data_IF_666180988887
#
_entry.id   IF_666180988887
#
_cell.length_a   1.000
_cell.length_b   1.000
_cell.length_c   1.000
_cell.angle_alpha   90.00
_cell.angle_beta   90.00
_cell.angle_gamma   90.00
#
_symmetry.space_group_name_H-M   'P 1'
#
loop_
_entity.id
_entity.type
_entity.pdbx_description
1 polymer ?
#
# COMPACT_ATOMS: atom_id res chain seq x y z
N UNK A 1 14.23 -7.94 33.08
CA UNK A 1 14.17 -8.05 31.85
C UNK A 1 15.04 -7.10 31.37
N UNK A 2 16.44 -7.80 30.20
CA UNK A 2 17.62 -6.91 30.38
C UNK A 2 17.47 -5.81 28.79
N UNK A 3 16.83 -4.51 29.51
CA UNK A 3 16.79 -3.75 28.45
C UNK A 3 17.98 -3.69 27.43
N UNK A 4 19.50 -4.23 27.65
CA UNK A 4 20.19 -3.68 26.83
C UNK A 4 20.15 -5.02 25.46
N UNK A 5 19.62 -6.48 25.92
CA UNK A 5 19.43 -7.23 25.11
C UNK A 5 18.03 -7.00 24.22
N UNK A 6 16.87 -6.42 24.61
CA UNK A 6 15.96 -6.05 23.81
C UNK A 6 17.10 -4.57 22.87
N UNK A 7 17.58 -3.99 23.27
CA UNK A 7 17.91 -2.86 22.53
C UNK A 7 18.85 -3.02 21.21
N UNK A 8 19.41 -4.46 21.97
CA UNK A 8 20.82 -5.11 20.73
C UNK A 8 19.94 -5.78 19.62
N UNK A 9 18.37 -6.28 19.88
CA UNK A 9 17.88 -6.94 18.87
C UNK A 9 17.02 -6.09 18.26
N UNK A 10 16.47 -4.68 18.69
CA UNK A 10 16.08 -3.54 17.55
C UNK A 10 17.08 -2.86 17.10
N UNK A 11 18.39 -2.73 17.41
CA UNK A 11 19.60 -2.08 16.51
C UNK A 11 19.50 -2.55 15.32
N UNK A 12 19.42 -4.19 15.51
CA UNK A 12 20.10 -5.06 14.36
C UNK A 12 18.83 -5.06 12.76
N UNK A 13 17.53 -4.70 13.07
CA UNK A 13 16.33 -4.51 12.65
C UNK A 13 16.73 -3.36 11.87
N UNK A 14 16.33 -3.28 10.38
CA UNK A 14 16.49 -2.50 9.37
C UNK A 14 15.43 -1.62 9.67
N UNK A 15 15.14 -0.16 9.75
CA UNK A 15 13.79 0.64 10.65
C UNK A 15 12.76 0.93 9.11
N UNK A 16 13.09 0.20 8.09
CA UNK A 16 12.11 -0.33 7.05
C UNK A 16 11.32 -0.94 7.44
N UNK A 17 11.90 -2.66 8.17
CA UNK A 17 10.82 -3.53 8.15
C UNK A 17 9.77 -3.10 9.77
N UNK A 18 10.53 -1.92 10.62
CA UNK A 18 9.37 -1.85 11.45
C UNK A 18 8.09 -1.00 10.98
N UNK A 19 8.80 -0.31 9.37
CA UNK A 19 7.21 0.67 8.84
C UNK A 19 6.71 -0.42 8.20
N UNK A 20 6.74 -1.11 7.66
CA UNK A 20 6.36 -2.18 6.94
C UNK A 20 5.52 -3.43 7.81
N UNK A 21 6.27 -3.38 9.45
CA UNK A 21 5.32 -4.49 9.94
C UNK A 21 4.28 -3.40 10.72
N UNK A 22 4.75 -2.03 11.13
CA UNK A 22 3.43 -1.06 11.38
C UNK A 22 2.09 -1.23 10.76
N UNK A 23 2.67 -1.25 9.24
CA UNK A 23 1.81 -0.83 7.98
C UNK A 23 1.04 -2.56 8.18
N UNK A 24 1.48 -3.36 8.04
CA UNK A 24 0.86 -4.78 8.17
C UNK A 24 -0.21 -4.87 9.79
N UNK A 25 0.43 -4.56 10.98
CA UNK A 25 -0.23 -4.60 11.98
C UNK A 25 -1.75 -3.74 11.46
N UNK A 26 -1.94 -2.76 11.16
CA UNK A 26 -2.74 -1.75 11.67
C UNK A 26 -3.75 -2.06 10.50
N UNK A 27 -3.12 -2.63 9.04
CA UNK A 27 -3.77 -3.27 8.63
C UNK A 27 -5.30 -4.57 8.90
N UNK A 28 -3.72 -5.73 9.99
CA UNK A 28 -4.54 -6.74 10.31
C UNK A 28 -5.78 -6.47 11.06
N UNK A 29 -5.48 -5.33 12.30
CA UNK A 29 -6.06 -4.88 12.93
C UNK A 29 -7.40 -3.98 12.46
N UNK A 30 -7.55 -3.33 11.38
CA UNK A 30 -8.46 -2.98 10.63
C UNK A 30 -9.60 -4.19 9.79
N UNK A 31 -8.86 -5.31 9.66
CA UNK A 31 -9.59 -6.62 9.11
C UNK A 31 -10.10 -7.56 10.10
N UNK A 32 -9.71 -7.59 11.42
CA UNK A 32 -10.22 -8.11 12.51
C UNK A 32 -11.45 -7.11 12.74
N UNK A 33 -11.61 -5.74 12.65
CA UNK A 33 -12.61 -4.87 13.34
C UNK A 33 -13.77 -4.43 12.18
N UNK A 34 -13.85 -4.52 10.72
CA UNK A 34 -14.53 -4.56 9.99
C UNK A 34 -14.44 -4.94 8.65
N UNK A 35 -13.73 -6.35 9.03
CA UNK A 35 -13.51 -7.40 7.74
C UNK A 35 -12.41 -6.94 6.86
N UNK A 36 -12.39 -7.62 5.65
CA UNK A 36 -11.58 -7.64 4.59
C UNK A 36 -11.59 -6.17 3.64
N UNK A 37 -13.41 -5.58 3.83
CA UNK A 37 -13.50 -4.63 3.20
C UNK A 37 -12.97 -2.96 2.86
N UNK A 38 -12.21 -2.47 3.74
CA UNK A 38 -11.59 -1.30 4.01
C UNK A 38 -10.00 -1.46 3.20
N UNK A 39 -9.41 -2.66 3.86
CA UNK A 39 -8.11 -2.97 3.45
C UNK A 39 -7.93 -3.97 1.83
N UNK A 40 -9.41 -3.93 1.10
CA UNK A 40 -8.99 -4.34 -0.40
C UNK A 40 -9.76 -3.02 -1.21
N UNK A 41 -10.51 -2.13 -0.39
CA UNK A 41 -10.59 -0.54 -1.00
C UNK A 41 -9.26 -0.28 -1.55
N UNK A 42 -8.06 -0.06 -0.49
CA UNK A 42 -7.26 0.90 -0.21
C UNK A 42 -6.10 -0.25 -1.21
N UNK A 43 -6.27 -1.65 -1.52
CA UNK A 43 -5.22 -2.51 -2.05
C UNK A 43 -5.80 -2.60 -3.66
N UNK A 44 -7.18 -1.62 -3.91
CA UNK A 44 -7.68 -1.48 -5.77
C UNK A 44 -7.40 0.39 -5.51
N UNK A 45 -7.82 0.77 -4.60
CA UNK A 45 -7.42 2.37 -4.61
C UNK A 45 -6.34 2.92 -4.75
N UNK A 46 -5.05 2.25 -4.39
CA UNK A 46 -3.62 2.64 -4.58
C UNK A 46 -3.02 2.58 -5.43
N UNK A 47 -2.91 1.07 -6.58
CA UNK A 47 -2.55 1.14 -7.73
C UNK A 47 -3.52 1.86 -8.51
N UNK A 48 -4.40 2.06 -8.91
CA UNK A 48 -5.34 3.07 -9.58
C UNK A 48 -4.95 4.67 -9.32
N UNK A 49 -4.90 4.74 -8.19
CA UNK A 49 -4.24 6.12 -8.42
C UNK A 49 -2.88 5.95 -8.52
N UNK A 50 -1.88 5.25 -8.75
CA UNK A 50 -0.56 5.26 -9.06
C UNK A 50 -1.12 5.59 -10.81
N UNK A 51 -1.97 4.52 -11.07
CA UNK A 51 -2.20 4.38 -12.87
C UNK A 51 -2.53 6.26 -13.55
N UNK A 52 -3.27 6.11 -12.84
CA UNK A 52 -4.05 7.80 -12.87
C UNK A 52 -2.84 8.72 -12.77
N UNK A 53 -2.64 8.97 -12.08
CA UNK A 53 -1.01 10.07 -12.01
C UNK A 53 -0.19 10.08 -12.86
N UNK A 54 0.24 8.88 -13.81
CA UNK A 54 0.86 8.08 -14.71
C UNK A 54 0.55 8.51 -16.43
N UNK A 55 -1.28 8.49 -15.90
CA UNK A 55 -1.91 8.79 -17.38
C UNK A 55 -2.41 10.15 -17.32
N UNK A 56 -2.26 11.42 -16.27
CA UNK A 56 -2.84 12.22 -16.06
C UNK A 56 -2.24 13.72 -17.29
N UNK A 57 -0.85 13.25 -17.56
CA UNK A 57 -0.37 14.54 -18.61
C UNK A 57 -0.54 14.14 -20.10
N UNK A 58 -1.66 12.98 -20.22
CA UNK A 58 -2.36 12.82 -21.58
C UNK A 58 -3.55 13.04 -21.48
N UNK A 59 -4.26 13.78 -19.99
CA UNK A 59 -5.45 14.50 -20.35
C UNK A 59 -5.93 15.25 -21.02
N UNK A 60 -6.83 15.67 -21.67
CA UNK A 60 -7.07 16.72 -22.54
C UNK A 60 -7.35 18.14 -21.21
N UNK A 61 -8.55 18.04 -20.21
CA UNK A 61 -8.31 19.03 -19.67
C UNK A 61 -7.52 19.59 -18.38
N UNK A 62 -6.86 18.05 -17.94
CA UNK A 62 -5.85 17.94 -16.42
C UNK A 62 -4.34 18.05 -17.15
N UNK A 63 -3.89 17.56 -17.99
CA UNK A 63 -2.89 17.34 -18.49
C UNK A 63 -1.79 19.00 -18.18
N UNK A 64 -2.52 20.06 -18.96
CA UNK A 64 -1.54 21.19 -18.69
C UNK A 64 -1.46 21.74 -17.15
N UNK A 65 -2.63 21.27 -16.32
CA UNK A 65 -2.13 21.78 -14.48
C UNK A 65 -1.35 20.14 -13.98
N UNK A 66 -1.57 19.35 -14.91
CA UNK A 66 -0.40 18.33 -14.37
C UNK A 66 0.63 18.84 -14.25
N UNK A 67 1.07 19.62 -15.61
CA UNK A 67 2.74 19.82 -16.12
C UNK A 67 3.46 21.20 -15.06
N UNK A 68 2.34 21.67 -14.34
CA UNK A 68 2.94 22.35 -13.24
C UNK A 68 3.12 22.09 -11.86
N UNK A 69 2.90 21.05 -11.76
CA UNK A 69 3.67 19.73 -10.44
C UNK A 69 4.91 19.42 -10.78
N UNK A 70 5.87 19.75 -11.05
CA UNK A 70 7.45 20.25 -11.14
C UNK A 70 8.22 19.15 -9.98
N UNK A 71 7.61 19.79 -8.67
CA UNK A 71 8.08 19.18 -7.23
C UNK A 71 7.44 18.09 -7.24
N UNK A 72 8.52 16.52 -6.62
CA UNK A 72 8.04 15.08 -6.37
C UNK A 72 7.61 15.41 -5.17
N UNK A 73 7.44 16.30 -4.20
CA UNK A 73 6.59 16.17 -3.01
C UNK A 73 4.59 16.59 -3.83
N UNK A 74 4.74 17.82 -4.46
CA UNK A 74 3.61 18.11 -4.90
C UNK A 74 2.94 16.37 -6.25
N UNK A 75 3.94 16.06 -6.68
CA UNK A 75 3.32 14.73 -7.43
C UNK A 75 3.11 13.70 -6.56
N UNK A 76 3.72 13.60 -5.18
CA UNK A 76 3.13 12.60 -4.25
C UNK A 76 2.04 13.10 -3.53
N UNK A 77 1.84 14.59 -3.08
CA UNK A 77 0.23 15.07 -2.47
C UNK A 77 -0.87 14.83 -3.58
N UNK A 78 -0.54 15.03 -4.83
CA UNK A 78 -1.80 14.74 -6.30
C UNK A 78 -2.43 13.47 -5.90
N UNK A 79 -1.01 12.68 -6.02
CA UNK A 79 -0.97 10.96 -6.21
C UNK A 79 -1.87 10.19 -4.42
N UNK A 80 -1.88 11.38 -3.25
CA UNK A 80 -2.67 11.09 -2.38
C UNK A 80 -3.98 11.96 -2.37
N UNK A 81 -4.16 12.76 -2.78
CA UNK A 81 -5.84 13.78 -3.17
C UNK A 81 -6.07 12.14 -4.43
N UNK A 82 -5.79 12.08 -5.38
CA UNK A 82 -6.64 11.07 -5.90
C UNK A 82 -6.66 9.72 -5.80
N UNK A 83 -6.07 9.15 -4.91
CA UNK A 83 -6.28 8.12 -3.70
C UNK A 83 -7.08 8.39 -2.69
N UNK A 84 -7.25 9.29 -1.97
CA UNK A 84 -8.41 9.36 -1.27
C UNK A 84 -9.74 9.41 -2.25
N UNK A 85 -9.97 10.24 -3.18
CA UNK A 85 -10.66 10.15 -4.41
C UNK A 85 -11.68 8.82 -4.59
N UNK A 86 -10.43 7.95 -5.17
CA UNK A 86 -10.67 6.91 -5.87
C UNK A 86 -11.23 5.58 -4.65
N UNK A 87 -10.54 5.92 -2.84
CA UNK A 87 -10.99 5.48 -1.75
C UNK A 87 -12.52 5.40 -1.55
N UNK A 88 -13.04 6.41 -1.67
CA UNK A 88 -14.22 6.74 -1.69
C UNK A 88 -15.06 6.22 -2.79
N UNK A 89 -14.73 6.78 -4.23
CA UNK A 89 -15.63 6.23 -5.22
C UNK A 89 -15.91 4.22 -5.00
N UNK A 90 -14.46 3.78 -4.92
CA UNK A 90 -14.51 2.67 -4.78
C UNK A 90 -15.61 1.66 -3.52
N UNK A 91 -15.19 2.52 -2.73
CA UNK A 91 -16.14 2.60 -1.22
C UNK A 91 -18.28 2.64 -1.50
N UNK A 92 -18.26 3.73 -2.51
CA UNK A 92 -19.38 3.88 -3.03
C UNK A 92 -20.33 2.73 -4.04
N UNK A 93 -19.24 2.69 -5.07
CA UNK A 93 -19.44 1.61 -6.09
C UNK A 93 -20.21 -0.01 -5.62
N UNK A 94 -20.42 -0.15 -3.99
CA UNK A 94 -21.19 -0.96 -3.67
C UNK A 94 -20.46 -2.37 -3.59
N UNK A 95 -19.57 -2.87 -3.95
CA UNK A 95 -18.67 -3.97 -3.75
C UNK A 95 -18.91 -4.55 -2.45
N UNK A 96 -19.86 -5.48 -2.55
CA UNK A 96 -20.54 -6.27 -1.12
C UNK A 96 -19.00 -7.00 -1.01
N UNK A 97 -17.94 -6.37 -0.12
CA UNK A 97 -16.72 -6.92 0.79
C UNK A 97 -17.57 -7.65 2.06
N UNK A 98 -17.43 -8.87 2.31
CA UNK A 98 -17.42 -9.79 3.31
C UNK A 98 -17.68 -9.01 4.57
N UNK A 99 -18.99 -8.69 5.33
CA UNK A 99 -19.44 -8.30 6.88
C UNK A 99 -18.74 -9.16 8.07
N UNK A 100 -17.96 -9.92 7.61
CA UNK A 100 -17.72 -10.76 9.27
C UNK A 100 -16.50 -10.24 9.67
N UNK A 101 -16.42 -10.53 10.83
CA UNK A 101 -14.80 -9.66 11.05
C UNK A 101 -14.11 -10.67 10.93
N UNK A 102 -12.54 -10.71 10.49
CA UNK A 102 -11.72 -11.59 9.71
C UNK A 102 -10.94 -12.13 10.79
N UNK A 103 -10.76 -13.90 10.83
CA UNK A 103 -10.33 -14.25 12.22
C UNK A 103 -8.84 -13.97 11.72
N UNK A 104 -8.28 -14.26 13.35
CA UNK A 104 -7.03 -14.32 13.07
C UNK A 104 -5.93 -14.39 11.89
N UNK A 105 -6.16 -15.51 11.31
CA UNK A 105 -4.85 -15.86 10.58
C UNK A 105 -5.76 -15.18 9.31
N UNK A 106 -7.05 -14.76 8.58
CA UNK A 106 -7.28 -14.28 7.81
C UNK A 106 -6.86 -12.68 7.92
N UNK A 107 -6.77 -11.76 9.06
CA UNK A 107 -6.48 -10.64 9.00
C UNK A 107 -5.12 -10.26 9.25
N UNK A 108 -4.26 -11.66 9.72
CA UNK A 108 -2.52 -11.83 9.39
C UNK A 108 -2.37 -11.66 8.12
N UNK A 109 -2.48 -12.32 6.68
CA UNK A 109 -2.64 -12.74 6.00
C UNK A 109 -2.95 -11.20 5.05
N UNK A 110 -4.26 -10.84 5.18
CA UNK A 110 -4.71 -9.27 4.82
C UNK A 110 -3.40 -8.32 5.33
N UNK A 111 -3.29 -8.11 5.87
CA UNK A 111 -2.02 -7.03 6.72
C UNK A 111 -0.94 -7.30 5.71
N UNK A 112 -0.13 -8.73 5.58
CA UNK A 112 0.86 -9.31 4.63
C UNK A 112 0.61 -8.73 2.96
N UNK A 113 -0.61 -9.06 2.54
CA UNK A 113 -1.14 -8.84 1.20
C UNK A 113 -1.30 -7.37 1.11
N UNK A 114 -1.68 -6.31 2.03
CA UNK A 114 -1.57 -5.06 1.54
C UNK A 114 -0.26 -4.08 1.90
N UNK A 115 0.56 -4.62 2.89
CA UNK A 115 1.78 -4.17 2.80
C UNK A 115 2.62 -4.44 1.45
N UNK A 116 2.92 -5.66 1.08
CA UNK A 116 2.81 -6.19 0.02
C UNK A 116 2.56 -5.38 -2.07
N UNK A 117 1.26 -4.82 -1.37
CA UNK A 117 0.76 -3.86 -2.31
C UNK A 117 1.54 -2.74 -2.49
N UNK A 118 1.22 -2.29 -1.07
CA UNK A 118 1.76 -0.58 -0.81
C UNK A 118 3.19 -0.30 -0.98
N UNK A 119 4.30 -1.58 -0.52
CA UNK A 119 5.55 -1.34 -0.49
C UNK A 119 6.01 -1.36 -2.26
N UNK A 120 5.45 -2.54 -3.02
CA UNK A 120 5.53 -2.60 -4.62
C UNK A 120 5.51 -1.31 -5.33
N UNK A 121 3.72 -0.80 -5.05
CA UNK A 121 3.72 0.18 -5.61
C UNK A 121 4.32 1.34 -5.05
N UNK A 122 4.74 1.59 -3.70
CA UNK A 122 5.14 2.89 -3.44
C UNK A 122 7.26 2.74 -4.46
N UNK A 123 7.93 1.63 -4.11
CA UNK A 123 8.70 1.30 -5.44
C UNK A 123 8.63 1.15 -6.75
N UNK A 124 7.12 1.23 -7.17
CA UNK A 124 6.92 1.62 -8.61
C UNK A 124 6.72 3.21 -8.81
N UNK A 125 6.55 4.06 -7.85
CA UNK A 125 6.38 5.70 -8.09
C UNK A 125 7.40 6.35 -7.64
N UNK A 126 8.32 7.20 -9.06
CA UNK A 126 9.28 8.12 -8.46
C UNK A 126 8.83 8.68 -7.29
N UNK A 127 7.81 9.36 -7.36
CA UNK A 127 7.61 10.73 -6.66
C UNK A 127 7.58 10.37 -5.59
N UNK A 128 7.40 8.76 -4.55
CA UNK A 128 6.73 8.35 -3.44
C UNK A 128 8.44 7.88 -3.31
N UNK A 129 9.11 7.49 -3.81
CA UNK A 129 10.54 7.49 -3.31
C UNK A 129 11.43 8.47 -2.67
N UNK A 130 11.15 10.22 -3.39
CA UNK A 130 11.33 11.09 -2.63
C UNK A 130 11.03 11.24 -1.34
N UNK A 131 9.61 10.71 -0.66
CA UNK A 131 9.73 11.42 0.52
C UNK A 131 10.11 9.79 1.61
N UNK A 132 10.09 8.41 0.59
CA UNK A 132 10.75 7.74 1.48
C UNK A 132 11.33 6.83 0.79
N UNK A 133 12.97 6.67 0.87
CA UNK A 133 13.64 5.40 0.36
C UNK A 133 14.29 4.56 0.72
N UNK A 134 13.01 3.21 0.26
CA UNK A 134 13.54 1.54 0.66
C UNK A 134 14.95 1.67 1.16
N UNK A 135 15.39 0.88 2.11
CA UNK A 135 16.59 0.11 1.56
C UNK A 135 17.18 -1.25 0.81
N UNK A 136 18.42 -1.64 0.34
CA UNK A 136 18.57 -2.09 -0.91
C UNK A 136 18.15 -3.48 -0.59
N UNK A 137 17.44 -4.09 0.59
CA UNK A 137 17.16 -5.43 1.04
C UNK A 137 15.64 -5.40 0.53
N UNK A 138 14.79 -4.41 1.10
CA UNK A 138 13.35 -3.77 0.33
C UNK A 138 13.59 -3.88 -0.77
N UNK A 139 14.06 -2.95 -1.86
CA UNK A 139 14.29 -2.85 -3.30
C UNK A 139 14.45 -4.22 -3.55
N UNK A 140 15.62 -5.55 -2.89
CA UNK A 140 15.93 -6.74 -4.09
C UNK A 140 14.70 -7.24 -4.12
N UNK A 141 14.00 -7.30 -2.65
CA UNK A 141 12.87 -8.35 -2.23
C UNK A 141 11.58 -7.90 -3.03
N UNK A 142 11.14 -6.53 -2.90
CA UNK A 142 9.86 -6.08 -3.46
C UNK A 142 10.17 -5.13 -5.19
N UNK A 143 11.14 -5.17 -5.80
CA UNK A 143 11.42 -4.45 -7.03
C UNK A 143 10.63 -4.70 -8.42
N UNK A 144 11.58 -4.39 -9.31
CA UNK A 144 10.74 -4.57 -10.54
C UNK A 144 10.75 -6.09 -10.64
N UNK A 145 11.52 -6.69 -10.50
CA UNK A 145 11.75 -8.08 -11.16
C UNK A 145 10.67 -9.42 -10.49
N UNK A 146 10.24 -8.92 -8.88
CA UNK A 146 8.92 -9.81 -8.20
C UNK A 146 8.07 -8.89 -7.90
N UNK A 147 7.64 -7.53 -8.34
CA UNK A 147 6.72 -6.91 -8.32
C UNK A 147 5.38 -7.43 -8.77
N UNK A 148 5.42 -8.32 -10.03
CA UNK A 148 4.13 -9.28 -10.65
C UNK A 148 4.07 -10.38 -9.54
N UNK A 149 4.66 -10.62 -9.03
CA UNK A 149 4.45 -12.07 -8.35
C UNK A 149 3.86 -11.22 -7.02
N UNK A 150 4.27 -10.49 -6.21
CA UNK A 150 3.73 -10.02 -5.32
C UNK A 150 2.34 -9.42 -5.26
N UNK A 151 2.16 -8.58 -6.06
CA UNK A 151 0.90 -8.34 -6.77
C UNK A 151 -0.49 -9.35 -7.26
N UNK A 152 0.25 -10.61 -7.56
CA UNK A 152 -0.31 -11.61 -7.59
C UNK A 152 -0.99 -12.01 -6.44
N UNK A 153 0.14 -12.78 -5.75
CA UNK A 153 -0.04 -13.36 -4.08
C UNK A 153 -0.77 -12.45 -3.68
N UNK A 154 -0.63 -11.57 -3.51
CA UNK A 154 -1.35 -10.63 -2.39
C UNK A 154 -2.84 -10.49 -3.36
N UNK A 155 -2.84 -9.88 -4.45
CA UNK A 155 -4.61 -9.94 -5.14
C UNK A 155 -5.42 -10.80 -4.56
N UNK A 156 -4.46 -12.75 -4.83
CA UNK A 156 -4.62 -13.79 -4.44
C UNK A 156 -5.42 -14.21 -3.15
N UNK A 157 -4.45 -13.78 -2.14
CA UNK A 157 -4.69 -13.25 -0.99
C UNK A 157 -6.00 -12.84 -0.39
N UNK A 158 -6.00 -11.55 -0.85
CA UNK A 158 -6.83 -10.84 -0.23
C UNK A 158 -8.28 -11.83 -0.60
N UNK A 159 -8.07 -12.24 -1.94
CA UNK A 159 -9.47 -13.00 -2.52
C UNK A 159 -9.81 -13.74 -1.75
N UNK A 160 -8.65 -14.91 -1.18
CA UNK A 160 -9.15 -15.77 -0.40
C UNK A 160 -9.40 -15.49 1.06
N UNK A 161 -8.96 -13.98 1.73
CA UNK A 161 -9.29 -13.75 2.65
C UNK A 161 -11.16 -13.02 2.50
N UNK A 162 -11.40 -12.62 1.30
CA UNK A 162 -12.73 -12.56 0.66
C UNK A 162 -13.68 -13.62 1.57
N UNK A 163 -13.02 -14.69 0.33
CA UNK A 163 -14.08 -16.26 0.11
C UNK A 163 -14.51 -17.00 1.40
#
# INVERSE_FOLDING_TARGET
MDVTAITNIFGAIPTDWFILGGIALIAAFGCVRSGARRVAQIALAFPLAALLVQSLPQAFILGEMAAQFLNPIMQALLLGLIFVVLYVLIGRIGIAWGGEGGQPVQAALCGVAITGIIVTMWLATPALDSVWHFGPHIQDMFGAQYRFWWLLGSFGALAYVRG
#
